data_IF_600643161869
#
_entry.id   IF_600643161869
#
_cell.length_a   1.000
_cell.length_b   1.000
_cell.length_c   1.000
_cell.angle_alpha   90.00
_cell.angle_beta   90.00
_cell.angle_gamma   90.00
#
_symmetry.space_group_name_H-M   'P 1'
#
loop_
_entity.id
_entity.type
_entity.pdbx_description
1 polymer ?
#
# COMPACT_ATOMS: atom_id res chain seq x y z
N UNK A 1 0.74 -17.74 -20.31
CA UNK A 1 -0.44 -17.15 -18.76
C UNK A 1 0.78 -16.05 -18.06
N UNK A 2 0.38 -14.65 -18.81
CA UNK A 2 1.33 -13.62 -17.92
C UNK A 2 0.86 -13.39 -16.52
N UNK A 3 1.69 -13.12 -15.48
CA UNK A 3 1.55 -12.74 -14.03
C UNK A 3 1.43 -11.49 -14.39
N UNK A 4 0.10 -10.80 -14.39
CA UNK A 4 -0.13 -9.45 -14.52
C UNK A 4 -0.32 -8.78 -12.61
N UNK A 5 0.09 -9.80 -12.05
CA UNK A 5 0.78 -9.63 -10.62
C UNK A 5 2.15 -9.56 -10.40
N UNK A 6 2.77 -8.61 -9.94
CA UNK A 6 3.85 -8.61 -9.15
C UNK A 6 4.01 -8.37 -7.45
N UNK A 7 4.50 -9.00 -6.56
CA UNK A 7 4.86 -9.39 -5.08
C UNK A 7 6.46 -8.76 -4.96
N UNK A 8 6.39 -7.35 -5.03
CA UNK A 8 7.38 -6.85 -4.16
C UNK A 8 8.80 -7.70 -2.98
N UNK A 9 9.96 -7.27 -3.46
CA UNK A 9 10.85 -7.88 -2.50
C UNK A 9 11.46 -6.77 -1.50
N UNK A 10 11.60 -7.35 -0.15
CA UNK A 10 11.83 -6.35 0.82
C UNK A 10 12.80 -5.20 0.68
N UNK A 11 14.00 -5.56 -0.36
CA UNK A 11 15.49 -4.57 -0.67
C UNK A 11 14.24 -3.30 -1.63
N UNK A 12 13.90 -4.45 -2.77
CA UNK A 12 13.00 -2.83 -3.49
C UNK A 12 12.12 -2.25 -2.90
N UNK A 13 11.22 -2.72 -1.55
CA UNK A 13 10.81 -1.29 -1.16
C UNK A 13 11.45 -0.37 -0.06
N UNK A 14 12.98 -0.72 -0.19
CA UNK A 14 13.67 -0.06 0.35
C UNK A 14 14.09 1.28 -0.42
N UNK A 15 14.36 0.97 -2.02
CA UNK A 15 14.20 1.74 -2.82
C UNK A 15 13.12 2.74 -3.35
N UNK A 16 12.03 2.02 -2.95
CA UNK A 16 10.90 2.69 -3.57
C UNK A 16 9.60 3.17 -2.28
N UNK A 17 10.73 4.05 -1.56
CA UNK A 17 9.84 4.63 -0.53
C UNK A 17 8.21 5.55 -0.82
N UNK A 18 8.43 6.34 -2.51
CA UNK A 18 6.86 6.36 -1.96
C UNK A 18 6.05 5.49 -1.96
N UNK A 19 6.43 4.01 -1.79
CA UNK A 19 5.19 3.26 -1.55
C UNK A 19 4.84 3.19 0.12
N UNK A 20 5.50 3.98 0.79
CA UNK A 20 5.33 3.87 2.34
C UNK A 20 4.49 5.44 1.99
N UNK A 21 4.84 6.13 1.10
CA UNK A 21 3.68 7.43 1.62
C UNK A 21 2.48 7.15 0.52
N UNK A 22 2.29 6.05 -0.26
CA UNK A 22 0.77 5.85 -0.77
C UNK A 22 0.12 4.89 0.22
N UNK A 23 0.77 4.25 1.25
CA UNK A 23 0.21 3.72 2.61
C UNK A 23 -0.11 4.78 3.31
N UNK A 24 0.75 5.47 3.98
CA UNK A 24 0.45 7.06 4.61
C UNK A 24 -0.86 7.63 4.17
N UNK A 25 -1.30 7.89 3.34
CA UNK A 25 -1.99 8.51 2.25
C UNK A 25 -3.06 7.75 2.73
N UNK A 26 -3.27 6.88 2.11
CA UNK A 26 -4.28 5.39 2.16
C UNK A 26 -4.92 5.16 3.56
N UNK A 27 -3.95 5.40 4.54
CA UNK A 27 -4.37 5.25 6.00
C UNK A 27 -5.29 6.80 6.54
N UNK A 28 -4.12 7.35 6.00
CA UNK A 28 -4.84 9.06 6.79
C UNK A 28 -5.85 9.80 6.46
N UNK A 29 -6.46 9.55 4.98
CA UNK A 29 -7.77 9.97 4.87
C UNK A 29 -8.75 9.58 5.58
N UNK A 30 -9.00 7.96 5.34
CA UNK A 30 -10.02 7.33 6.37
C UNK A 30 -9.90 7.70 7.75
N UNK A 31 -8.61 7.84 8.51
CA UNK A 31 -8.34 8.52 9.74
C UNK A 31 -8.04 9.72 9.85
N UNK A 32 -8.10 10.70 9.46
CA UNK A 32 -8.34 11.97 9.44
C UNK A 32 -8.84 12.16 10.87
N UNK A 33 -9.82 11.97 11.30
CA UNK A 33 -10.51 12.18 12.72
C UNK A 33 -9.98 12.14 13.89
N UNK A 34 -8.81 10.78 13.84
CA UNK A 34 -8.11 10.36 15.16
C UNK A 34 -6.46 11.51 15.22
N UNK A 35 -7.19 12.57 16.73
CA UNK A 35 -6.16 13.35 16.59
C UNK A 35 -4.84 12.16 17.11
N UNK A 36 -3.44 13.13 16.90
CA UNK A 36 -2.37 11.99 17.39
C UNK A 36 -2.25 10.72 16.55
N UNK A 37 -2.67 10.58 15.17
CA UNK A 37 -2.02 9.43 15.05
C UNK A 37 -0.64 9.75 14.30
N UNK A 38 0.36 8.23 14.84
CA UNK A 38 1.56 8.54 14.85
C UNK A 38 1.49 7.54 13.54
N UNK A 39 1.71 7.90 12.36
CA UNK A 39 2.08 7.21 11.11
C UNK A 39 3.40 6.29 10.63
N UNK A 40 4.53 6.60 12.05
CA UNK A 40 5.91 5.51 12.06
C UNK A 40 5.33 4.29 12.35
N UNK A 41 4.25 4.01 13.16
CA UNK A 41 3.83 3.03 13.69
C UNK A 41 3.02 2.03 12.80
N UNK A 42 2.88 2.40 11.32
CA UNK A 42 2.52 1.45 10.27
C UNK A 42 3.72 0.90 9.82
N UNK A 43 3.08 -0.76 9.78
CA UNK A 43 4.35 -1.50 9.05
C UNK A 43 4.18 -2.25 8.13
N UNK A 44 4.81 -1.75 6.79
CA UNK A 44 4.60 -2.80 5.61
C UNK A 44 5.37 -3.91 5.98
N UNK A 45 3.87 -5.46 5.50
CA UNK A 45 4.23 -6.86 5.55
C UNK A 45 4.13 -6.92 4.29
N UNK A 46 3.12 -6.93 3.24
CA UNK A 46 3.72 -7.44 1.97
C UNK A 46 3.04 -6.28 0.95
N UNK A 47 3.82 -6.49 -0.62
CA UNK A 47 3.18 -5.07 -1.32
C UNK A 47 3.02 -6.32 -2.83
N UNK A 48 1.79 -6.36 -3.30
CA UNK A 48 1.68 -6.67 -4.33
C UNK A 48 1.24 -5.49 -5.86
N UNK A 49 1.93 -5.42 -6.87
CA UNK A 49 1.49 -4.82 -7.82
C UNK A 49 0.62 -5.40 -8.90
N UNK A 50 -0.51 -5.12 -9.69
CA UNK A 50 -0.93 -5.25 -10.32
C UNK A 50 -0.74 -4.42 -12.05
N UNK A 51 -0.34 -4.41 -13.02
CA UNK A 51 -0.55 -3.56 -14.04
C UNK A 51 -1.00 -4.41 -14.99
N UNK A 52 -1.74 -3.51 -15.76
CA UNK A 52 -3.04 -3.98 -17.33
C UNK A 52 -1.72 -4.06 -18.52
N UNK A 53 -0.58 -3.11 -18.19
CA UNK A 53 0.24 -2.92 -19.06
C UNK A 53 0.93 -4.32 -20.00
N UNK A 54 0.47 -5.20 -21.05
CA UNK A 54 0.89 -6.35 -21.12
C UNK A 54 2.02 -6.38 -22.26
N UNK A 55 2.77 -5.14 -22.06
CA UNK A 55 4.06 -4.80 -22.93
C UNK A 55 5.25 -4.66 -22.04
N UNK A 56 4.83 -4.84 -20.36
CA UNK A 56 6.13 -4.49 -19.03
C UNK A 56 6.89 -5.73 -18.89
N UNK A 57 7.89 -5.88 -20.08
CA UNK A 57 8.51 -7.74 -19.82
C UNK A 57 8.80 -7.45 -18.76
N UNK A 58 10.01 -6.90 -17.52
CA UNK A 58 10.30 -7.11 -16.26
C UNK A 58 9.58 -6.35 -15.21
N UNK A 59 9.63 -7.45 -14.10
CA UNK A 59 9.01 -7.24 -12.89
C UNK A 59 9.07 -5.68 -11.92
N UNK A 60 10.61 -5.81 -12.14
CA UNK A 60 10.78 -4.70 -11.47
C UNK A 60 10.51 -2.84 -12.23
N UNK A 61 10.23 -3.45 -13.45
CA UNK A 61 9.64 -1.98 -14.48
C UNK A 61 8.24 -2.16 -14.43
N UNK A 62 7.20 -2.97 -13.42
CA UNK A 62 5.32 -2.86 -13.34
C UNK A 62 5.81 -2.09 -11.90
N UNK A 63 6.79 -2.03 -10.97
CA UNK A 63 6.52 -1.07 -10.00
C UNK A 63 6.53 0.22 -10.82
N UNK A 64 7.11 1.01 -11.88
CA UNK A 64 7.40 2.55 -12.87
C UNK A 64 6.60 2.44 -13.55
N UNK A 65 5.62 1.06 -13.30
CA UNK A 65 3.78 1.08 -14.98
C UNK A 65 3.76 2.68 -14.37
N UNK A 66 3.23 3.78 -15.54
CA UNK A 66 2.52 4.53 -15.16
C UNK A 66 1.06 3.64 -14.82
N UNK A 67 0.19 2.96 -14.88
CA UNK A 67 -0.96 2.88 -14.32
C UNK A 67 -0.95 1.33 -13.58
N UNK A 68 -1.40 1.52 -12.58
CA UNK A 68 -0.93 0.53 -11.60
C UNK A 68 -1.63 0.37 -9.93
N UNK A 69 -2.28 -0.73 -9.38
CA UNK A 69 -2.63 -0.86 -9.00
C UNK A 69 -1.85 -1.87 -8.00
N UNK A 70 -1.78 -0.80 -6.46
CA UNK A 70 -0.76 -1.37 -5.37
C UNK A 70 -2.00 -1.62 -4.23
N UNK A 71 -1.24 -2.97 -4.05
CA UNK A 71 -2.35 -3.85 -2.34
C UNK A 71 -0.86 -3.71 -1.66
N UNK A 72 -1.04 -3.02 -0.29
CA UNK A 72 -0.22 -2.94 0.53
C UNK A 72 -1.09 -3.24 1.57
N UNK A 73 -0.28 -4.85 2.20
CA UNK A 73 -0.92 -5.43 3.89
C UNK A 73 0.20 -4.53 4.83
N UNK A 74 -0.57 -4.04 5.68
CA UNK A 74 0.45 -3.58 6.91
C UNK A 74 -0.21 -3.82 8.11
N UNK A 75 0.56 -3.25 8.92
CA UNK A 75 0.02 -4.08 10.92
C UNK A 75 0.10 -2.01 11.06
N UNK A 76 -1.10 -2.10 11.80
CA UNK A 76 -0.93 -0.46 12.91
C UNK A 76 -0.91 -0.82 14.27
N UNK A 77 0.01 -0.21 15.15
CA UNK A 77 0.18 -0.24 16.54
C UNK A 77 0.48 0.90 17.29
N UNK A 78 -0.76 1.39 18.03
CA UNK A 78 -0.66 2.97 18.49
C UNK A 78 0.38 2.52 20.23
N UNK A 79 -0.21 1.79 20.39
CA UNK A 79 0.36 1.29 22.11
C UNK A 79 1.62 0.49 22.15
N UNK A 80 2.90 0.13 22.32
CA UNK A 80 3.99 -0.15 22.80
C UNK A 80 4.51 -0.55 24.20
N UNK A 81 2.86 -0.74 24.79
CA UNK A 81 3.64 -1.16 26.19
C UNK A 81 4.02 -2.20 26.36
N UNK A 82 5.37 -1.72 27.06
CA UNK A 82 6.67 -2.20 26.99
C UNK A 82 6.12 -3.83 27.89
N UNK A 83 5.47 -4.10 29.16
CA UNK A 83 5.48 -5.54 29.74
C UNK A 83 3.96 -6.27 29.19
N UNK A 84 3.02 -5.74 28.05
CA UNK A 84 2.51 -6.03 27.30
C UNK A 84 1.94 -6.75 25.89
N UNK A 85 3.35 -6.50 25.53
CA UNK A 85 3.65 -6.45 23.72
C UNK A 85 2.20 -5.45 23.43
N UNK A 86 2.59 -5.16 22.01
CA UNK A 86 1.26 -4.17 21.34
C UNK A 86 0.86 -5.67 20.71
N UNK A 87 -0.58 -5.30 21.03
CA UNK A 87 -1.48 -6.28 20.30
C UNK A 87 -1.62 -5.85 19.16
N UNK A 88 -1.16 -6.91 17.65
CA UNK A 88 -1.56 -5.82 16.50
C UNK A 88 -3.04 -5.54 16.67
N UNK A 89 -2.98 -4.63 16.50
CA UNK A 89 -4.51 -4.18 16.35
C UNK A 89 -5.26 -4.39 15.64
N UNK A 90 -4.73 -4.36 14.30
CA UNK A 90 -5.41 -4.61 12.67
C UNK A 90 -4.19 -5.13 11.62
N UNK A 91 -5.02 -6.19 10.96
CA UNK A 91 -3.73 -6.61 9.99
C UNK A 91 -4.48 -5.58 8.87
N UNK A 92 -4.12 -4.72 8.24
CA UNK A 92 -4.65 -3.96 7.20
C UNK A 92 -4.39 -3.90 5.98
N UNK A 93 -5.22 -3.58 4.71
CA UNK A 93 -4.89 -3.82 3.13
C UNK A 93 -5.36 -2.56 2.83
N UNK A 94 -4.34 -1.68 2.57
CA UNK A 94 -4.43 -0.89 1.43
C UNK A 94 -4.86 -0.59 -0.19
N UNK A 95 -5.29 -0.35 -0.89
CA UNK A 95 -5.69 -0.32 -1.80
C UNK A 95 -5.61 0.83 -2.68
N UNK A 96 -4.33 1.22 -3.44
CA UNK A 96 -3.70 2.26 -4.04
C UNK A 96 -3.43 2.12 -5.68
N UNK A 97 -4.48 3.28 -6.39
CA UNK A 97 -4.70 3.02 -7.66
C UNK A 97 -4.32 4.27 -7.90
N UNK A 98 -2.73 4.22 -8.70
CA UNK A 98 -2.12 5.14 -9.40
C UNK A 98 -2.51 5.44 -10.81
N UNK A 99 -2.70 6.57 -11.48
CA UNK A 99 -2.98 6.89 -13.05
C UNK A 99 -1.71 8.28 -13.30
N UNK A 100 -1.10 8.17 -14.48
CA UNK A 100 -0.58 8.67 -15.18
C UNK A 100 -0.86 9.56 -16.06
N UNK A 101 -1.38 10.62 -16.56
CA UNK A 101 -1.55 11.23 -17.68
C UNK A 101 -0.55 10.74 -18.75
N UNK A 102 -0.49 10.83 -19.63
CA UNK A 102 0.52 10.69 -20.59
C UNK A 102 1.37 11.51 -21.22
N UNK A 103 0.55 13.05 -21.70
CA UNK A 103 0.92 14.12 -21.96
C UNK A 103 0.98 15.01 -20.69
N UNK A 104 0.40 14.93 -19.84
CA UNK A 104 0.74 16.07 -18.56
C UNK A 104 2.02 15.33 -17.40
N UNK A 105 2.09 14.61 -17.55
CA UNK A 105 2.21 13.96 -16.55
C UNK A 105 1.96 13.91 -15.09
N UNK A 106 0.89 14.26 -15.04
CA UNK A 106 -0.11 14.68 -14.23
C UNK A 106 -0.39 13.51 -13.13
N UNK A 107 -0.11 13.14 -11.97
CA UNK A 107 -0.56 11.52 -11.37
C UNK A 107 -1.54 11.51 -10.44
N UNK A 108 -2.48 11.19 -10.69
CA UNK A 108 -3.78 10.75 -9.73
C UNK A 108 -3.57 9.55 -8.45
N UNK A 109 -3.92 9.73 -7.56
CA UNK A 109 -4.05 8.63 -6.67
C UNK A 109 -5.45 8.24 -5.99
N UNK A 110 -5.94 7.34 -6.16
CA UNK A 110 -6.82 6.83 -5.90
C UNK A 110 -6.94 5.58 -4.53
N UNK A 111 -7.44 5.74 -3.43
CA UNK A 111 -7.69 4.93 -1.94
C UNK A 111 -8.95 4.34 -2.02
N UNK A 112 -9.06 3.09 -2.05
CA UNK A 112 -9.78 2.49 -1.54
C UNK A 112 -8.93 1.28 0.33
N UNK A 113 -9.74 2.31 1.46
CA UNK A 113 -9.26 1.57 2.50
C UNK A 113 -10.71 0.52 2.72
N UNK A 114 -10.71 -0.59 2.29
CA UNK A 114 -11.92 -1.36 3.34
C UNK A 114 -11.36 -1.42 4.44
N UNK A 115 -12.55 -0.41 4.99
CA UNK A 115 -12.95 -0.04 6.78
C UNK A 115 -14.12 -0.73 7.28
N UNK A 116 -14.22 -2.33 6.18
CA UNK A 116 -15.08 -3.26 7.00
C UNK A 116 -14.26 -4.39 7.49
N UNK A 117 -15.12 -4.11 9.29
CA UNK A 117 -14.30 -4.90 10.04
C UNK A 117 -14.63 -6.62 10.07
N UNK A 118 -15.24 -7.32 9.41
CA UNK A 118 -15.64 -8.36 9.14
C UNK A 118 -15.30 -9.25 8.06
N UNK A 119 -14.67 -9.28 6.98
CA UNK A 119 -15.07 -10.08 5.72
C UNK A 119 -13.78 -9.87 4.32
N UNK A 120 -12.86 -10.05 4.51
CA UNK A 120 -11.54 -10.26 3.88
C UNK A 120 -11.16 -11.58 4.57
N UNK A 121 -11.34 -12.27 4.71
CA UNK A 121 -10.62 -13.64 4.19
C UNK A 121 -11.70 -14.75 4.75
N UNK A 122 -12.34 -15.19 3.31
CA UNK A 122 -12.98 -16.65 3.20
C UNK A 122 -13.31 -16.01 1.52
#
# INVERSE_FOLDING_TARGET
>A
MIKAFYVVKKSELRENDWIRVYLELAFLVPNSSIRSLDLSKLVITKVAVYTSDEDMALPNEKLNARNAIFYIKYEYCPNENKDHGCKPTRDGVAIVRRKMDKISGDTTLSFQGDCNWRDIFL
#
